data_IF_701848649351
#
_entry.id   IF_701848649351
#
_cell.length_a   1.000
_cell.length_b   1.000
_cell.length_c   1.000
_cell.angle_alpha   90.00
_cell.angle_beta   90.00
_cell.angle_gamma   90.00
#
_symmetry.space_group_name_H-M   'P 1'
#
loop_
_entity.id
_entity.type
_entity.pdbx_description
1 polymer ?
#
# COMPACT_ATOMS: atom_id res chain seq x y z
N UNK A 1 28.85 -9.46 4.19
CA UNK A 1 27.28 -10.94 4.00
C UNK A 1 26.49 -10.26 5.04
N UNK A 2 26.77 -9.94 6.20
CA UNK A 2 25.81 -9.09 7.31
C UNK A 2 25.06 -7.86 6.60
N UNK A 3 25.73 -7.10 6.26
CA UNK A 3 24.72 -5.63 6.23
C UNK A 3 23.91 -5.89 4.76
N UNK A 4 24.76 -6.48 3.84
CA UNK A 4 23.73 -7.31 2.53
C UNK A 4 22.02 -7.96 2.91
N UNK A 5 22.61 -8.56 3.99
CA UNK A 5 21.46 -9.39 4.56
C UNK A 5 20.18 -8.25 5.11
N UNK A 6 20.48 -7.86 5.86
CA UNK A 6 20.33 -6.29 6.82
C UNK A 6 19.14 -5.95 5.69
N UNK A 7 20.01 -5.06 4.74
CA UNK A 7 19.62 -4.19 3.39
C UNK A 7 18.37 -5.13 2.96
N UNK A 8 18.43 -6.05 2.36
CA UNK A 8 17.25 -7.26 1.72
C UNK A 8 16.07 -7.31 2.66
N UNK A 9 16.26 -7.52 4.10
CA UNK A 9 15.06 -7.19 5.16
C UNK A 9 14.80 -6.13 5.03
N UNK A 10 15.14 -5.18 4.77
CA UNK A 10 14.32 -3.67 5.11
C UNK A 10 13.80 -3.36 3.66
N UNK A 11 14.50 -3.76 2.56
CA UNK A 11 14.01 -3.73 1.29
C UNK A 11 12.45 -4.79 1.20
N UNK A 12 12.80 -6.07 1.60
CA UNK A 12 11.32 -6.73 2.22
C UNK A 12 10.36 -5.94 2.78
N UNK A 13 10.86 -5.27 3.85
CA UNK A 13 9.73 -4.64 4.74
C UNK A 13 9.06 -4.01 4.19
N UNK A 14 9.96 -2.73 3.00
CA UNK A 14 9.00 -1.80 2.34
C UNK A 14 8.38 -2.22 1.38
N UNK A 15 8.72 -3.79 0.48
CA UNK A 15 8.00 -3.94 -0.31
C UNK A 15 6.26 -4.74 0.62
N UNK A 16 6.74 -5.47 0.96
CA UNK A 16 5.55 -6.02 1.95
C UNK A 16 4.62 -4.93 2.54
N UNK A 17 4.92 -3.65 3.15
CA UNK A 17 3.97 -2.53 3.48
C UNK A 17 3.63 -2.37 2.75
N UNK A 18 4.11 -1.67 1.62
CA UNK A 18 3.38 -1.12 0.36
C UNK A 18 2.34 -2.17 -0.38
N UNK A 19 3.02 -3.91 -0.76
CA UNK A 19 1.95 -4.63 -1.05
C UNK A 19 0.63 -4.63 -0.03
N UNK A 20 1.14 -4.65 1.49
CA UNK A 20 -0.35 -5.22 1.69
C UNK A 20 -1.06 -4.00 2.23
N UNK A 21 -0.54 -2.54 2.02
CA UNK A 21 -0.84 -1.22 1.76
C UNK A 21 -2.10 -0.86 0.55
N UNK A 22 -1.45 -1.71 -0.21
CA UNK A 22 -2.09 -1.36 -2.10
C UNK A 22 -2.98 -2.52 -1.60
N UNK A 23 -3.44 -3.75 -1.64
CA UNK A 23 -4.24 -4.70 -1.33
C UNK A 23 -5.42 -4.37 -0.54
N UNK A 24 -5.15 -3.71 0.55
CA UNK A 24 -5.99 -2.99 1.80
C UNK A 24 -7.22 -2.00 1.14
N UNK A 25 -6.30 -1.22 0.21
CA UNK A 25 -6.65 0.06 -0.11
C UNK A 25 -7.66 -0.48 -1.42
N UNK A 26 -7.43 -1.49 -2.17
CA UNK A 26 -8.30 -2.20 -3.22
C UNK A 26 -9.27 -3.25 -2.68
N UNK A 27 -9.02 -3.72 -1.26
CA UNK A 27 -10.00 -4.31 -0.99
C UNK A 27 -11.39 -3.39 -0.54
N UNK A 28 -10.98 -2.08 0.81
CA UNK A 28 -11.47 -1.72 0.75
C UNK A 28 -12.76 -0.33 -0.25
N UNK A 29 -12.10 0.02 -1.38
CA UNK A 29 -12.60 0.48 -2.56
C UNK A 29 -13.82 -0.20 -2.84
N UNK A 30 -13.61 -2.00 -3.26
CA UNK A 30 -14.11 -2.47 -3.52
C UNK A 30 -15.33 -3.00 -2.85
N UNK A 31 -15.10 -3.20 -1.25
CA UNK A 31 -15.84 -3.19 -0.56
C UNK A 31 -16.81 -1.76 -0.29
N UNK A 32 -16.93 -0.93 -0.80
CA UNK A 32 -17.69 0.56 -0.46
C UNK A 32 -18.12 0.33 -1.93
N UNK A 33 -18.02 0.33 -2.83
CA UNK A 33 -19.11 -0.25 -3.90
C UNK A 33 -20.06 -1.08 -3.57
N UNK A 34 -19.71 -2.14 -3.35
CA UNK A 34 -20.84 -3.12 -2.69
C UNK A 34 -21.70 -2.67 -1.78
N UNK A 35 -21.21 -1.81 -0.51
CA UNK A 35 -21.95 -0.86 0.34
C UNK A 35 -23.14 0.12 -0.28
N UNK A 36 -22.21 0.58 -1.24
CA UNK A 36 -22.86 1.80 -1.86
C UNK A 36 -23.88 1.06 -2.90
N UNK A 37 -24.16 0.37 -3.23
CA UNK A 37 -25.24 -0.78 -4.27
C UNK A 37 -26.05 -1.18 -3.00
N UNK A 38 -25.84 -1.43 -2.10
CA UNK A 38 -26.67 -1.95 -0.59
C UNK A 38 -27.52 -0.76 -0.23
N UNK A 39 -27.01 0.52 -0.96
CA UNK A 39 -27.71 1.90 -0.26
C UNK A 39 -27.02 2.52 1.02
N UNK A 40 -26.25 1.87 1.29
CA UNK A 40 -25.36 2.48 2.64
C UNK A 40 -24.34 3.37 2.71
N UNK A 41 -24.84 4.40 2.46
CA UNK A 41 -24.04 5.22 1.65
C UNK A 41 -22.85 6.23 2.99
N UNK A 42 -23.00 5.59 4.02
CA UNK A 42 -22.21 6.12 5.31
C UNK A 42 -21.16 5.26 5.20
N UNK A 43 -21.43 3.59 5.57
CA UNK A 43 -20.38 2.94 5.17
C UNK A 43 -19.69 3.11 3.69
N UNK A 44 -19.88 3.24 3.07
CA UNK A 44 -19.47 3.19 1.38
C UNK A 44 -18.53 4.36 1.56
N UNK A 45 -18.89 5.91 1.74
CA UNK A 45 -18.03 6.98 1.57
C UNK A 45 -16.61 6.80 3.01
N UNK A 46 -17.16 6.05 4.08
CA UNK A 46 -15.88 5.84 5.38
C UNK A 46 -14.28 4.54 4.37
N UNK A 47 -15.64 3.43 3.62
CA UNK A 47 -14.49 2.26 3.11
C UNK A 47 -13.77 3.36 1.82
N UNK A 48 -14.25 4.10 1.31
CA UNK A 48 -13.81 4.86 -0.02
C UNK A 48 -12.87 5.87 0.33
N UNK A 49 -12.89 6.58 1.76
CA UNK A 49 -12.11 7.37 1.96
C UNK A 49 -10.63 6.41 2.86
N UNK A 50 -10.97 5.35 3.52
CA UNK A 50 -9.96 4.47 3.95
C UNK A 50 -9.28 3.65 2.70
N UNK A 51 -10.06 3.53 1.69
CA UNK A 51 -9.31 2.64 0.49
C UNK A 51 -7.83 4.03 -0.25
N UNK A 52 -8.78 5.13 -0.23
CA UNK A 52 -7.86 5.64 -0.55
C UNK A 52 -6.69 6.52 0.35
N UNK A 53 -6.89 6.29 1.51
CA UNK A 53 -5.94 6.51 2.68
C UNK A 53 -4.74 5.54 2.16
N UNK A 54 -5.49 4.39 2.24
CA UNK A 54 -4.34 3.59 2.24
C UNK A 54 -3.36 2.69 0.91
N UNK A 55 -4.47 3.55 -0.24
CA UNK A 55 -3.60 3.19 -1.52
C UNK A 55 -2.13 4.26 -1.37
N UNK A 56 -2.72 5.43 -0.90
CA UNK A 56 -1.79 6.97 -0.94
C UNK A 56 -0.62 6.42 0.20
N UNK A 57 -0.79 5.42 0.99
CA UNK A 57 0.42 5.11 2.07
C UNK A 57 0.87 4.32 1.14
N UNK A 58 0.51 3.29 0.23
CA UNK A 58 1.11 2.65 -0.12
C UNK A 58 2.17 3.19 -1.65
N UNK A 59 1.51 4.44 -2.30
CA UNK A 59 1.99 5.08 -3.22
C UNK A 59 3.43 5.67 -2.45
N UNK A 60 3.11 6.31 -1.54
CA UNK A 60 4.42 7.14 -0.86
C UNK A 60 5.13 5.93 -0.33
N UNK A 61 5.26 5.09 0.36
CA UNK A 61 5.97 4.28 0.49
C UNK A 61 7.03 3.74 -0.36
N UNK A 62 6.19 3.36 -1.60
CA UNK A 62 6.46 2.75 -2.66
C UNK A 62 8.14 3.77 -3.62
N UNK A 63 7.41 5.11 -3.75
CA UNK A 63 8.26 6.09 -4.45
C UNK A 63 9.05 6.77 -3.61
N UNK A 64 9.06 7.02 -2.19
CA UNK A 64 9.69 7.47 -0.99
C UNK A 64 11.12 6.99 -0.58
N UNK A 65 10.70 5.28 -0.45
CA UNK A 65 11.47 4.63 0.08
C UNK A 65 11.85 3.27 -0.32
N UNK A 66 10.87 2.69 -1.41
CA UNK A 66 11.42 1.11 -2.27
C UNK A 66 11.73 1.71 -3.40
N UNK A 67 11.42 2.61 -4.35
CA UNK A 67 11.78 2.50 -5.60
C UNK A 67 13.43 3.51 -5.50
N UNK A 68 13.53 4.23 -4.81
CA UNK A 68 15.05 4.86 -4.68
C UNK A 68 16.04 3.46 -4.50
N UNK A 69 15.75 2.81 -3.49
CA UNK A 69 16.86 2.35 -2.83
C UNK A 69 16.76 0.84 -3.81
N UNK A 70 15.87 0.76 -4.67
CA UNK A 70 15.61 -0.65 -5.54
C UNK A 70 16.74 -0.27 -7.01
N UNK A 71 16.57 1.29 -7.08
CA UNK A 71 17.54 1.78 -8.42
C UNK A 71 18.48 2.14 -7.72
N UNK A 72 19.44 2.80 -6.54
CA UNK A 72 20.40 2.93 -6.08
C UNK A 72 21.28 0.95 -6.38
N UNK A 73 20.68 0.05 -5.84
CA UNK A 73 21.29 -1.40 -6.00
C UNK A 73 21.46 -1.44 -7.59
N UNK A 74 20.61 -1.07 -8.61
CA UNK A 74 20.51 -1.56 -9.46
C UNK A 74 21.73 -0.84 -10.54
N UNK A 75 21.92 0.03 -10.25
CA UNK A 75 22.76 0.88 -10.46
C UNK A 75 24.33 0.52 -10.62
#
# INVERSE_FOLDING_TARGET
MRELLVAAVELAGYLLGTVALAGAGVFAELTSLTYLDAGNTMFAAWLAVMGFVALYGAFSIGNDHLLPRLRERRA
#
